data_IF_404401011786
#
_entry.id   IF_404401011786
#
_cell.length_a   1.000
_cell.length_b   1.000
_cell.length_c   1.000
_cell.angle_alpha   90.00
_cell.angle_beta   90.00
_cell.angle_gamma   90.00
#
_symmetry.space_group_name_H-M   'P 1'
#
loop_
_entity.id
_entity.type
_entity.pdbx_description
1 polymer ?
#
# COMPACT_ATOMS: atom_id res chain seq x y z
N UNK A 1 -18.02 -89.75 -29.13
CA UNK A 1 -19.35 -88.90 -29.48
C UNK A 1 -19.97 -88.20 -28.40
N UNK A 2 -19.91 -86.85 -28.72
CA UNK A 2 -19.93 -85.55 -29.66
C UNK A 2 -19.75 -84.26 -29.70
N UNK A 3 -19.16 -83.90 -30.69
CA UNK A 3 -18.90 -82.31 -30.86
C UNK A 3 -19.62 -81.25 -30.12
N UNK A 4 -18.38 -80.50 -29.45
CA UNK A 4 -19.29 -78.85 -28.60
C UNK A 4 -19.18 -77.41 -29.87
N UNK A 5 -19.59 -76.49 -29.06
CA UNK A 5 -19.57 -75.37 -29.68
C UNK A 5 -19.51 -74.13 -28.47
N UNK A 6 -19.20 -72.75 -29.20
CA UNK A 6 -18.25 -71.61 -28.61
C UNK A 6 -19.02 -70.75 -28.27
N UNK A 7 -18.69 -69.80 -27.55
CA UNK A 7 -19.48 -68.18 -27.28
C UNK A 7 -20.62 -67.80 -27.62
N UNK A 8 -21.70 -66.72 -27.17
CA UNK A 8 -21.30 -65.32 -26.53
C UNK A 8 -21.72 -64.85 -25.56
N UNK A 9 -22.01 -63.45 -24.89
CA UNK A 9 -21.13 -63.18 -23.98
C UNK A 9 -21.44 -62.73 -22.66
N UNK A 10 -21.31 -62.20 -21.38
CA UNK A 10 -21.52 -61.23 -20.20
C UNK A 10 -21.75 -59.95 -20.96
N UNK A 11 -22.96 -59.26 -20.31
CA UNK A 11 -23.22 -58.00 -20.04
C UNK A 11 -21.92 -56.89 -19.37
N UNK A 12 -21.43 -55.95 -20.01
CA UNK A 12 -20.40 -55.32 -18.80
C UNK A 12 -21.52 -54.47 -17.93
N UNK A 13 -20.54 -54.60 -16.78
CA UNK A 13 -21.33 -53.24 -15.13
C UNK A 13 -21.96 -52.18 -15.67
N UNK A 14 -22.48 -51.40 -15.48
CA UNK A 14 -22.74 -50.03 -15.57
C UNK A 14 -21.69 -49.04 -14.54
N UNK A 15 -21.00 -48.61 -14.72
CA UNK A 15 -20.10 -47.57 -13.40
C UNK A 15 -20.75 -46.74 -13.76
N UNK A 16 -21.37 -46.20 -12.71
CA UNK A 16 -22.24 -44.71 -12.08
C UNK A 16 -21.02 -43.74 -11.93
N UNK A 17 -21.00 -43.54 -12.83
CA UNK A 17 -19.97 -42.06 -12.86
C UNK A 17 -20.86 -40.98 -11.95
N UNK A 18 -20.30 -40.56 -10.75
CA UNK A 18 -20.61 -39.31 -9.46
C UNK A 18 -20.63 -38.24 -10.39
N UNK A 19 -21.49 -37.70 -10.67
CA UNK A 19 -20.80 -36.13 -11.48
C UNK A 19 -20.72 -35.36 -10.18
N UNK A 20 -19.38 -35.05 -9.89
CA UNK A 20 -19.56 -34.47 -8.86
C UNK A 20 -19.40 -32.75 -9.31
N UNK A 21 -21.15 -32.32 -8.76
CA UNK A 21 -20.81 -30.81 -9.16
C UNK A 21 -20.23 -29.97 -8.25
N UNK A 22 -20.35 -29.28 -9.29
CA UNK A 22 -18.65 -27.88 -8.75
C UNK A 22 -19.15 -27.00 -7.61
N UNK A 23 -19.24 -27.13 -6.80
CA UNK A 23 -20.50 -26.19 -5.75
C UNK A 23 -19.85 -25.05 -5.96
N UNK A 24 -21.05 -24.23 -5.86
CA UNK A 24 -20.50 -22.27 -6.59
C UNK A 24 -20.01 -21.83 -5.17
N UNK A 25 -19.01 -21.13 -5.59
CA UNK A 25 -18.08 -20.50 -4.22
C UNK A 25 -19.47 -19.39 -3.69
N UNK A 26 -19.94 -19.63 -3.05
CA UNK A 26 -20.86 -18.75 -1.95
C UNK A 26 -20.06 -17.16 -1.98
N UNK A 27 -20.30 -16.16 -2.41
CA UNK A 27 -20.33 -14.82 -2.18
C UNK A 27 -20.22 -14.50 -1.20
N UNK A 28 -18.85 -13.14 -0.81
CA UNK A 28 -18.86 -13.23 0.74
C UNK A 28 -20.26 -11.70 0.64
N UNK A 29 -20.60 -12.06 2.04
CA UNK A 29 -21.34 -11.33 2.49
C UNK A 29 -20.79 -9.93 3.44
N UNK A 30 -20.69 -9.19 2.77
CA UNK A 30 -20.24 -7.97 3.52
C UNK A 30 -21.06 -7.16 4.53
N UNK A 31 -22.13 -7.38 4.10
CA UNK A 31 -23.71 -6.57 5.24
C UNK A 31 -23.50 -7.64 6.52
N UNK A 32 -22.94 -8.34 6.77
CA UNK A 32 -22.54 -9.45 7.96
C UNK A 32 -21.50 -8.39 8.89
N UNK A 33 -20.74 -7.90 8.16
CA UNK A 33 -19.91 -7.03 9.16
C UNK A 33 -19.68 -5.77 9.08
N UNK A 34 -19.25 -5.53 9.98
CA UNK A 34 -19.40 -3.93 10.48
C UNK A 34 -17.56 -3.64 9.61
N UNK A 35 -17.77 -1.86 9.76
CA UNK A 35 -16.32 -1.33 8.69
C UNK A 35 -15.71 -0.34 9.96
N UNK A 36 -14.49 -0.24 9.66
CA UNK A 36 -14.21 1.05 10.08
C UNK A 36 -12.65 1.43 9.03
N UNK A 37 -12.94 2.98 9.79
CA UNK A 37 -11.03 3.54 9.43
C UNK A 37 -9.85 3.34 10.36
N UNK A 38 -8.73 2.53 9.38
CA UNK A 38 -7.68 2.66 9.66
C UNK A 38 -6.76 3.02 9.15
N UNK A 39 -5.49 3.80 10.02
CA UNK A 39 -4.53 4.15 9.12
C UNK A 39 -3.56 2.62 9.04
N UNK A 40 -3.34 2.55 7.85
CA UNK A 40 -1.82 1.58 7.75
C UNK A 40 -0.65 2.06 7.14
N UNK A 41 0.65 1.44 7.67
CA UNK A 41 1.48 1.70 7.63
C UNK A 41 2.28 0.66 6.79
N UNK A 42 3.23 1.33 5.59
CA UNK A 42 3.14 0.02 4.67
C UNK A 42 5.02 0.49 4.11
N UNK A 43 5.62 -0.41 3.77
CA UNK A 43 6.83 -0.31 2.73
C UNK A 43 6.53 -0.10 1.30
N UNK A 44 7.71 -0.39 0.84
CA UNK A 44 7.54 -0.68 -0.93
C UNK A 44 9.05 -0.61 -1.43
N UNK A 45 9.34 -1.39 -2.07
CA UNK A 45 11.01 -1.10 -2.96
C UNK A 45 10.63 -0.87 -4.32
N UNK A 46 10.48 0.28 -4.69
CA UNK A 46 10.05 1.24 -5.69
C UNK A 46 10.43 1.09 -7.20
N UNK A 47 11.93 0.20 -7.38
CA UNK A 47 12.62 -0.04 -8.35
C UNK A 47 11.30 -1.08 -9.16
N UNK A 48 10.81 -1.84 -9.04
CA UNK A 48 9.54 -2.60 -9.56
C UNK A 48 8.01 -2.11 -10.22
N UNK A 49 8.27 -0.67 -9.59
CA UNK A 49 7.02 -0.11 -9.78
C UNK A 49 7.42 1.39 -10.35
N UNK A 50 5.80 1.40 -10.86
CA UNK A 50 5.47 3.00 -12.44
C UNK A 50 5.22 3.89 -11.09
N UNK A 51 5.29 3.51 -9.59
CA UNK A 51 5.18 4.89 -8.72
C UNK A 51 3.95 4.20 -7.54
N UNK A 52 3.95 4.98 -6.60
CA UNK A 52 2.94 5.04 -5.60
C UNK A 52 1.35 4.68 -6.04
N UNK A 53 0.95 5.99 -7.24
CA UNK A 53 -0.30 6.15 -7.41
C UNK A 53 -0.89 5.39 -8.55
N UNK A 54 -2.31 5.02 -8.30
CA UNK A 54 -2.99 4.66 -9.47
C UNK A 54 -2.89 5.40 -11.10
N UNK A 55 -2.76 4.44 -11.94
CA UNK A 55 -2.52 5.14 -13.46
C UNK A 55 -3.97 4.28 -14.16
N UNK A 56 -3.76 4.94 -15.53
CA UNK A 56 -5.02 4.53 -16.25
C UNK A 56 -4.57 3.96 -17.26
N UNK A 57 -3.16 3.66 -17.61
CA UNK A 57 -1.89 2.77 -18.39
C UNK A 57 -1.20 2.00 -17.73
N UNK A 58 -1.00 1.93 -16.56
CA UNK A 58 -0.45 0.98 -15.63
C UNK A 58 -1.39 0.27 -14.97
N UNK A 59 -1.19 -1.47 -14.78
CA UNK A 59 -1.70 -1.70 -13.63
C UNK A 59 -0.28 -2.22 -12.74
N UNK A 60 1.09 -1.69 -12.65
CA UNK A 60 2.25 -2.11 -12.20
C UNK A 60 2.37 -0.43 -10.96
N UNK A 61 1.38 0.28 -10.30
CA UNK A 61 1.74 0.96 -9.32
C UNK A 61 1.17 0.31 -7.71
N UNK A 62 2.17 0.68 -7.02
CA UNK A 62 2.02 -0.07 -5.36
C UNK A 62 0.47 0.01 -4.82
N UNK A 63 -0.19 1.27 -5.32
CA UNK A 63 -2.01 0.75 -5.08
C UNK A 63 -2.75 0.10 -5.81
N UNK A 64 -2.38 -0.19 -7.24
CA UNK A 64 -3.38 -1.49 -7.68
C UNK A 64 -2.88 -2.52 -7.02
N UNK A 65 -1.55 -2.74 -6.61
CA UNK A 65 -1.24 -3.78 -6.14
C UNK A 65 -1.91 -3.87 -4.51
N UNK A 66 -2.31 -2.86 -3.56
CA UNK A 66 -3.07 -2.80 -2.14
C UNK A 66 -4.24 -2.89 -2.44
N UNK A 67 -4.62 -2.27 -3.79
CA UNK A 67 -6.63 -2.90 -3.94
C UNK A 67 -6.23 -3.79 -4.09
N UNK A 68 -6.02 -4.76 -5.10
CA UNK A 68 -5.96 -6.25 -5.04
C UNK A 68 -5.45 -6.70 -4.22
N UNK A 69 -5.09 -6.78 -3.33
CA UNK A 69 -4.64 -7.36 -1.95
C UNK A 69 -6.47 -6.99 -0.93
N UNK A 70 -6.35 -6.00 -0.77
CA UNK A 70 -7.73 -5.56 0.02
C UNK A 70 -8.91 -6.55 -0.24
N UNK A 71 -8.96 -6.48 -2.13
CA UNK A 71 -10.42 -6.89 -2.45
C UNK A 71 -9.57 -8.54 -2.94
N UNK A 72 -9.09 -9.31 -2.38
CA UNK A 72 -8.68 -10.65 -2.58
C UNK A 72 -8.70 -10.92 -1.18
N UNK A 73 -8.24 -10.18 -0.41
CA UNK A 73 -8.40 -10.65 1.35
C UNK A 73 -9.57 -10.37 2.21
N UNK A 74 -10.83 -9.84 1.21
CA UNK A 74 -12.30 -9.57 1.40
C UNK A 74 -12.05 -8.36 2.62
N UNK A 75 -11.09 -7.65 2.48
CA UNK A 75 -11.17 -6.84 3.53
C UNK A 75 -12.12 -5.18 3.05
N UNK A 76 -12.38 -5.09 1.66
CA UNK A 76 -13.03 -3.96 1.15
C UNK A 76 -14.06 -4.77 0.25
N UNK A 77 -14.99 -4.34 -0.20
CA UNK A 77 -16.06 -4.91 -1.24
C UNK A 77 -15.42 -4.46 -2.61
N UNK A 78 -15.39 -2.95 -2.56
CA UNK A 78 -14.32 -2.51 -3.83
C UNK A 78 -13.70 -1.21 -3.64
N UNK A 79 -13.59 -0.74 -4.47
CA UNK A 79 -12.45 0.59 -3.97
C UNK A 79 -13.62 1.50 -4.04
N UNK A 80 -14.21 2.11 -3.91
CA UNK A 80 -15.01 3.46 -3.22
C UNK A 80 -15.44 3.03 -2.10
N UNK A 81 -15.75 1.92 -1.46
CA UNK A 81 -16.09 1.48 0.05
C UNK A 81 -14.81 1.96 0.81
N UNK A 82 -13.54 1.82 0.26
CA UNK A 82 -12.45 2.11 1.08
C UNK A 82 -11.63 3.15 1.18
N UNK A 83 -12.57 4.48 0.72
CA UNK A 83 -11.72 5.93 1.15
C UNK A 83 -10.42 6.35 1.17
N UNK A 84 -9.81 5.25 0.10
CA UNK A 84 -8.23 5.80 0.27
C UNK A 84 -7.53 6.62 0.46
N UNK A 85 -6.90 7.42 1.37
CA UNK A 85 -6.34 8.30 1.46
C UNK A 85 -4.51 8.31 1.44
N UNK A 86 -3.96 9.07 0.83
CA UNK A 86 -2.42 8.74 0.41
C UNK A 86 -1.19 9.88 1.65
N UNK A 87 -0.56 9.99 2.12
CA UNK A 87 0.23 10.20 2.81
C UNK A 87 0.86 11.27 2.44
N UNK A 88 1.83 10.87 1.00
CA UNK A 88 2.51 11.72 0.38
C UNK A 88 2.69 10.62 -0.93
N UNK A 89 2.60 11.48 -2.73
CA UNK A 89 3.03 10.60 -3.50
C UNK A 89 4.59 10.21 -3.28
N UNK A 90 4.87 9.23 -4.17
CA UNK A 90 6.35 8.97 -4.71
C UNK A 90 5.79 8.95 -6.50
N UNK A 91 6.97 9.06 -6.87
CA UNK A 91 7.21 8.51 -8.15
C UNK A 91 7.44 7.37 -8.47
N UNK A 92 7.57 7.20 -10.02
CA UNK A 92 8.19 5.72 -10.63
C UNK A 92 9.75 5.59 -10.13
N UNK A 93 9.75 4.83 -9.47
CA UNK A 93 10.89 3.97 -8.98
C UNK A 93 11.60 4.43 -7.57
N UNK A 94 11.10 5.33 -6.94
CA UNK A 94 10.81 5.61 -5.80
C UNK A 94 10.80 4.92 -4.84
N UNK A 95 11.21 4.58 -3.72
CA UNK A 95 11.17 3.28 -2.70
C UNK A 95 10.06 4.44 -1.31
N UNK A 96 9.83 3.17 -0.28
CA UNK A 96 9.06 4.25 0.75
C UNK A 96 9.07 3.29 1.98
N UNK A 97 9.74 3.44 3.38
CA UNK A 97 9.88 3.04 3.92
C UNK A 97 9.12 2.49 5.28
N UNK A 98 8.18 3.73 5.20
CA UNK A 98 7.31 4.41 6.30
C UNK A 98 5.92 5.04 5.76
N UNK A 99 5.47 4.93 4.20
CA UNK A 99 4.26 5.39 3.53
C UNK A 99 2.99 4.76 4.63
N UNK A 100 2.14 6.08 4.42
CA UNK A 100 0.86 5.53 5.58
C UNK A 100 -0.02 6.45 4.71
N UNK A 101 -1.59 4.83 4.40
CA UNK A 101 -2.84 5.32 4.12
C UNK A 101 -3.39 5.17 5.24
N UNK A 102 -4.89 5.90 4.66
CA UNK A 102 -6.15 6.10 5.74
C UNK A 102 -6.92 5.29 4.62
N UNK A 103 -7.35 3.59 5.01
CA UNK A 103 -7.94 3.04 4.82
C UNK A 103 -9.91 2.51 4.85
N UNK A 104 -10.65 2.18 4.85
CA UNK A 104 -12.07 1.68 5.69
C UNK A 104 -12.11 0.49 5.24
N UNK A 105 -11.97 -0.52 6.07
CA UNK A 105 -12.16 -1.61 6.19
C UNK A 105 -12.53 -2.61 6.66
N UNK A 106 -13.71 -3.90 6.85
CA UNK A 106 -14.37 -4.44 7.29
C UNK A 106 -13.61 -5.11 8.59
N UNK A 107 -14.28 -5.30 9.61
CA UNK A 107 -14.20 -5.37 10.88
C UNK A 107 -14.16 -6.97 11.07
N UNK A 108 -13.80 -7.61 12.11
CA UNK A 108 -14.13 -8.80 13.20
C UNK A 108 -14.64 -8.67 13.75
N UNK A 109 -14.73 -7.56 15.05
CA UNK A 109 -15.20 -6.78 16.31
C UNK A 109 -16.61 -6.08 15.93
N UNK A 110 -17.87 -7.01 16.92
CA UNK A 110 -18.90 -6.47 16.71
C UNK A 110 -19.40 -4.95 17.39
N UNK A 111 -18.21 -4.60 18.01
CA UNK A 111 -18.69 -3.39 19.18
C UNK A 111 -17.18 -2.69 19.26
N UNK A 112 -16.90 -1.50 19.46
CA UNK A 112 -15.70 -0.48 19.70
C UNK A 112 -15.86 0.69 19.19
N UNK A 113 -15.03 1.31 19.55
CA UNK A 113 -14.63 2.67 18.94
C UNK A 113 -14.29 2.50 17.29
N UNK A 114 -15.10 3.40 16.30
CA UNK A 114 -15.41 4.09 14.96
C UNK A 114 -15.48 2.80 14.06
N UNK A 115 -16.60 1.93 14.68
CA UNK A 115 -16.80 1.04 14.40
C UNK A 115 -18.57 1.03 13.32
N UNK A 116 -18.48 0.96 12.25
CA UNK A 116 -20.36 1.11 11.38
C UNK A 116 -20.14 0.31 11.08
N UNK A 117 -21.98 -0.24 11.17
CA UNK A 117 -22.52 -1.19 10.10
C UNK A 117 -22.91 -0.89 9.47
N UNK A 118 -23.46 -1.83 8.12
CA UNK A 118 -23.55 -1.54 6.76
C UNK A 118 -25.30 -1.28 6.90
N UNK A 119 -25.78 0.04 6.51
CA UNK A 119 -27.04 0.59 6.80
C UNK A 119 -28.32 -0.83 6.68
N UNK A 120 -27.93 -1.87 5.57
CA UNK A 120 -28.94 -2.68 5.18
C UNK A 120 -28.44 -4.06 6.17
N UNK A 121 -27.79 -3.80 7.26
CA UNK A 121 -27.16 -5.01 7.97
C UNK A 121 -28.55 -5.48 9.47
N UNK A 122 -29.15 -6.40 8.78
CA UNK A 122 -29.84 -7.11 9.95
C UNK A 122 -29.01 -7.40 10.92
N UNK A 123 -29.21 -6.98 12.35
CA UNK A 123 -28.75 -7.46 13.69
C UNK A 123 -28.94 -9.12 13.88
N UNK A 124 -29.85 -9.60 13.38
CA UNK A 124 -29.82 -10.94 13.84
C UNK A 124 -28.86 -12.05 12.71
N UNK A 125 -28.48 -11.52 11.54
CA UNK A 125 -27.50 -12.07 10.83
C UNK A 125 -26.28 -11.45 10.63
N UNK A 126 -25.85 -10.36 12.12
CA UNK A 126 -24.66 -10.06 12.13
C UNK A 126 -23.74 -11.01 12.78
N UNK A 127 -22.18 -10.95 12.77
CA UNK A 127 -21.44 -11.58 13.15
C UNK A 127 -21.63 -11.73 14.77
N UNK A 128 -21.67 -13.14 15.48
CA UNK A 128 -21.87 -13.03 16.87
C UNK A 128 -20.52 -13.20 17.53
N UNK A 129 -20.14 -12.05 17.60
CA UNK A 129 -18.55 -11.71 18.35
C UNK A 129 -17.35 -12.71 18.21
N UNK A 130 -17.75 -14.07 17.71
CA UNK A 130 -16.93 -15.75 17.90
C UNK A 130 -15.66 -15.34 18.32
N UNK A 131 -14.77 -14.21 18.42
CA UNK A 131 -13.12 -13.87 18.49
C UNK A 131 -13.27 -12.70 18.92
N UNK A 132 -12.84 -11.92 19.87
CA UNK A 132 -12.75 -10.52 20.52
C UNK A 132 -11.51 -9.97 19.96
N UNK A 133 -11.32 -10.38 19.05
CA UNK A 133 -9.83 -10.03 18.02
C UNK A 133 -10.00 -9.24 17.10
N UNK A 134 -9.24 -8.30 16.64
CA UNK A 134 -9.30 -7.79 14.92
C UNK A 134 -9.05 -8.68 14.19
N UNK A 135 -9.09 -8.34 12.48
CA UNK A 135 -8.63 -9.07 11.75
C UNK A 135 -7.08 -8.87 11.62
N UNK A 136 -5.78 -9.65 11.98
CA UNK A 136 -4.98 -9.19 11.31
C UNK A 136 -4.11 -8.83 9.89
N UNK A 137 -4.83 -8.05 9.57
CA UNK A 137 -4.74 -6.82 8.76
C UNK A 137 -3.30 -7.10 7.89
N UNK A 138 -1.96 -7.41 8.53
CA UNK A 138 -0.93 -7.37 8.48
C UNK A 138 -0.35 -8.55 7.74
N UNK A 139 -1.00 -9.40 8.22
CA UNK A 139 -0.55 -10.84 7.62
C UNK A 139 -1.38 -11.01 6.36
N UNK A 140 -2.60 -10.94 6.80
CA UNK A 140 -3.69 -11.19 5.79
C UNK A 140 -3.08 -10.17 4.57
N UNK A 141 -2.96 -9.42 4.22
CA UNK A 141 -2.29 -8.21 3.04
C UNK A 141 -0.82 -8.78 2.55
N UNK A 142 0.10 -9.44 3.81
CA UNK A 142 1.63 -9.95 3.07
C UNK A 142 1.06 -10.88 2.86
N UNK A 143 0.86 -11.68 3.06
CA UNK A 143 0.16 -13.15 2.22
C UNK A 143 -0.11 -13.11 0.60
N UNK A 144 -0.36 -12.02 0.42
CA UNK A 144 -1.09 -12.13 -0.87
C UNK A 144 -0.17 -10.48 -1.85
N UNK A 145 0.46 -9.79 -0.93
CA UNK A 145 1.07 -8.60 -1.29
C UNK A 145 2.27 -9.56 -2.51
N UNK A 146 2.78 -8.75 -3.21
CA UNK A 146 4.44 -9.28 -3.89
C UNK A 146 5.66 -8.49 -3.13
N UNK A 147 6.21 -9.21 -2.88
CA UNK A 147 7.47 -9.33 -1.98
C UNK A 147 8.24 -7.59 -1.89
N UNK A 148 8.12 -7.09 -2.85
CA UNK A 148 8.63 -5.81 -2.86
C UNK A 148 7.86 -4.80 -2.16
N UNK A 149 6.27 -5.34 -1.62
CA UNK A 149 5.52 -4.20 -0.94
C UNK A 149 5.38 -4.88 0.51
N UNK A 150 5.26 -4.64 1.39
CA UNK A 150 4.60 -5.00 3.03
C UNK A 150 4.02 -3.85 4.12
N UNK A 151 2.85 -4.47 4.13
CA UNK A 151 2.58 -3.67 5.36
C UNK A 151 3.06 -3.94 6.32
N UNK A 152 3.19 -3.17 7.52
CA UNK A 152 3.93 -3.02 8.79
C UNK A 152 2.76 -3.08 9.99
N UNK A 153 2.37 -2.33 9.66
CA UNK A 153 1.60 -1.79 10.82
C UNK A 153 0.26 -1.12 10.72
N UNK A 154 -0.82 -1.34 11.55
CA UNK A 154 -2.38 -0.37 11.40
C UNK A 154 -2.85 0.26 12.55
N UNK A 155 -3.32 0.71 12.95
CA UNK A 155 -4.14 1.60 13.89
C UNK A 155 -5.55 1.57 13.64
N UNK A 156 -6.63 2.14 14.20
CA UNK A 156 -7.75 2.57 14.42
C UNK A 156 -7.51 4.05 14.30
N UNK A 157 -8.71 4.77 13.38
CA UNK A 157 -8.29 5.92 13.74
C UNK A 157 -9.72 7.01 13.26
N UNK A 158 -10.36 8.10 13.52
CA UNK A 158 -11.34 9.04 13.17
C UNK A 158 -11.62 8.44 11.71
N UNK A 159 -13.00 8.25 11.13
CA UNK A 159 -14.15 8.14 10.14
C UNK A 159 -13.37 9.25 9.00
N UNK A 160 -13.14 10.43 9.43
CA UNK A 160 -12.67 11.59 8.80
C UNK A 160 -10.92 12.11 8.85
N UNK A 161 -10.33 10.84 9.32
CA UNK A 161 -8.83 10.52 9.06
C UNK A 161 -8.56 10.88 7.62
N UNK A 162 -8.00 11.53 7.16
CA UNK A 162 -7.45 11.27 5.66
C UNK A 162 -5.42 11.76 5.82
N UNK A 163 -5.09 11.00 5.38
CA UNK A 163 -3.78 10.68 5.71
C UNK A 163 -2.81 11.96 4.90
N UNK A 164 -3.43 12.30 4.11
CA UNK A 164 -2.59 13.66 3.32
C UNK A 164 -2.78 14.67 4.53
N UNK A 165 -3.74 15.23 4.67
CA UNK A 165 -4.11 16.24 5.89
C UNK A 165 -4.03 16.59 7.28
N UNK A 166 -3.40 15.07 7.56
CA UNK A 166 -3.21 14.82 9.10
C UNK A 166 -1.49 14.23 8.93
N UNK A 167 -1.04 14.75 7.99
CA UNK A 167 0.57 14.27 7.88
C UNK A 167 1.05 15.82 8.43
N UNK A 168 2.26 16.16 9.55
CA UNK A 168 2.68 17.32 10.05
C UNK A 168 4.22 17.38 8.85
N UNK A 169 4.97 16.40 8.91
CA UNK A 169 5.97 16.28 8.18
C UNK A 169 6.28 15.00 7.24
N UNK A 170 7.12 15.09 6.33
CA UNK A 170 7.97 14.34 5.82
C UNK A 170 9.24 14.31 5.91
N UNK A 171 9.99 13.13 5.87
CA UNK A 171 11.50 12.79 5.74
C UNK A 171 11.59 11.94 4.09
N UNK A 172 12.80 12.72 3.23
CA UNK A 172 13.37 11.90 2.39
C UNK A 172 14.81 11.82 2.53
N UNK A 173 15.15 10.55 2.25
CA UNK A 173 16.72 9.94 2.37
C UNK A 173 16.85 9.56 0.79
N UNK A 174 18.24 10.32 0.27
CA UNK A 174 19.01 10.17 -0.67
C UNK A 174 20.04 9.27 -0.95
N UNK A 175 19.90 7.85 -1.33
CA UNK A 175 21.27 7.17 -1.20
C UNK A 175 22.31 7.06 -2.31
N UNK A 176 23.69 7.71 -2.63
CA UNK A 176 24.15 7.46 -3.86
C UNK A 176 25.67 7.88 -3.64
N UNK A 177 26.51 7.22 -4.31
CA UNK A 177 27.94 7.05 -4.34
C UNK A 177 28.71 8.64 -4.33
N UNK A 178 29.37 8.48 -3.39
CA UNK A 178 30.77 10.35 -3.25
C UNK A 178 31.07 10.68 -4.65
N UNK A 179 31.70 9.68 -5.02
CA UNK A 179 32.56 9.71 -6.21
C UNK A 179 33.66 11.37 -6.30
N UNK A 180 33.38 12.31 -6.70
CA UNK A 180 34.01 13.24 -6.59
C UNK A 180 33.34 14.23 -6.55
N UNK A 181 32.21 14.34 -5.98
CA UNK A 181 31.05 15.41 -4.89
C UNK A 181 32.02 16.14 -3.70
N UNK A 182 31.74 17.17 -3.57
CA UNK A 182 32.61 18.67 -2.62
C UNK A 182 31.46 18.56 -1.41
N UNK A 183 31.87 17.10 -0.59
CA UNK A 183 30.77 17.21 0.96
C UNK A 183 30.61 18.50 1.76
N UNK A 184 31.63 19.49 1.55
CA UNK A 184 31.65 20.89 1.92
C UNK A 184 30.87 21.95 1.54
N UNK A 185 30.65 21.87 0.03
CA UNK A 185 29.90 22.40 -0.61
C UNK A 185 28.50 21.89 -0.47
N UNK A 186 28.65 20.52 -0.34
CA UNK A 186 27.09 20.10 -0.24
C UNK A 186 26.23 20.14 0.88
N UNK A 187 27.49 20.39 2.08
CA UNK A 187 26.71 20.56 3.89
C UNK A 187 26.23 22.26 3.87
N UNK A 188 26.96 22.81 2.88
CA UNK A 188 26.85 23.82 3.07
C UNK A 188 25.20 24.61 2.30
N UNK A 189 25.22 24.03 1.27
CA UNK A 189 23.58 23.89 0.34
C UNK A 189 23.07 23.43 1.21
N UNK A 190 23.09 22.00 2.08
CA UNK A 190 21.96 21.94 3.09
C UNK A 190 21.80 23.18 3.99
N UNK A 191 22.88 23.36 4.62
CA UNK A 191 22.40 24.72 5.64
C UNK A 191 21.41 26.04 4.88
N UNK A 192 21.73 26.18 3.30
CA UNK A 192 20.76 27.73 2.72
C UNK A 192 19.38 26.65 2.36
N UNK A 193 19.39 25.46 2.47
CA UNK A 193 18.03 25.07 2.18
C UNK A 193 17.27 24.89 3.84
N UNK A 194 17.49 25.13 4.82
CA UNK A 194 17.10 25.17 6.05
C UNK A 194 16.61 26.17 6.11
N UNK A 195 14.74 26.75 6.49
CA UNK A 195 14.45 27.71 6.94
C UNK A 195 13.00 27.35 5.82
N UNK A 196 12.46 28.81 5.80
CA UNK A 196 11.01 28.89 4.89
C UNK A 196 11.71 30.00 3.45
N UNK A 197 11.34 29.25 2.61
CA UNK A 197 11.98 29.28 1.35
C UNK A 197 10.82 29.88 -0.26
N UNK A 198 11.18 30.12 -0.66
CA UNK A 198 10.28 30.22 -2.26
C UNK A 198 11.18 29.13 -3.33
N UNK A 199 10.99 27.81 -3.27
CA UNK A 199 11.84 27.44 -3.98
C UNK A 199 10.80 26.83 -5.37
N UNK A 200 9.94 27.71 -6.15
CA UNK A 200 9.64 27.27 -7.58
C UNK A 200 10.38 26.98 -8.49
N UNK A 201 11.97 27.38 -8.15
CA UNK A 201 13.11 26.83 -9.27
C UNK A 201 13.43 25.58 -9.49
N UNK A 202 13.25 24.80 -7.64
CA UNK A 202 13.20 23.28 -7.61
C UNK A 202 11.84 22.36 -8.03
N UNK A 203 11.32 23.15 -8.42
CA UNK A 203 9.89 22.27 -9.16
C UNK A 203 9.97 22.74 -10.60
N UNK A 204 9.04 21.59 -10.96
CA UNK A 204 8.67 21.25 -12.40
C UNK A 204 6.96 22.49 -12.66
N UNK A 205 7.06 23.32 -13.11
CA UNK A 205 5.82 24.23 -13.05
C UNK A 205 5.21 23.68 -14.35
N UNK A 206 4.19 22.79 -13.89
CA UNK A 206 2.71 22.78 -14.88
C UNK A 206 2.17 24.56 -15.68
N UNK A 207 2.18 24.76 -16.47
CA UNK A 207 1.47 26.14 -16.97
C UNK A 207 0.03 26.12 -17.00
N UNK A 208 -0.64 25.26 -16.59
CA UNK A 208 -2.25 25.42 -15.75
C UNK A 208 -2.27 26.68 -15.23
N UNK A 209 -3.41 27.35 -14.89
CA UNK A 209 -3.58 28.33 -14.26
C UNK A 209 -3.42 28.50 -12.51
N UNK A 210 -3.72 27.19 -12.19
CA UNK A 210 -4.00 26.90 -10.78
C UNK A 210 -2.37 26.39 -10.06
N UNK A 211 -1.62 26.09 -10.99
CA UNK A 211 -0.26 25.70 -10.80
C UNK A 211 0.59 27.25 -10.69
N UNK A 212 0.22 27.87 -11.75
CA UNK A 212 0.66 29.02 -11.69
C UNK A 212 0.59 30.05 -10.67
N UNK A 213 -0.52 30.27 -9.72
CA UNK A 213 -1.42 31.09 -8.78
C UNK A 213 -1.24 30.42 -7.51
N UNK A 214 -0.20 29.09 -7.47
CA UNK A 214 0.34 28.47 -6.35
C UNK A 214 1.30 29.06 -5.84
N UNK A 215 1.12 28.94 -3.70
CA UNK A 215 2.67 29.35 -3.32
C UNK A 215 3.43 27.95 -3.59
N UNK A 216 4.48 28.54 -3.74
CA UNK A 216 5.93 27.51 -3.89
C UNK A 216 7.19 28.26 -2.18
N UNK A 217 6.04 29.07 -1.62
CA UNK A 217 6.64 28.27 -0.15
C UNK A 217 7.08 27.64 0.22
N UNK A 218 7.93 26.74 1.08
CA UNK A 218 7.81 25.83 2.12
C UNK A 218 8.91 26.07 3.01
N UNK A 219 8.40 25.39 3.96
CA UNK A 219 9.94 24.93 5.22
C UNK A 219 10.18 23.87 5.34
N UNK A 220 11.61 23.87 4.82
CA UNK A 220 12.13 22.83 5.37
C UNK A 220 12.98 22.77 6.64
N UNK A 221 12.59 21.61 7.86
CA UNK A 221 13.18 21.92 9.06
C UNK A 221 14.66 21.31 9.15
N UNK A 222 15.28 20.27 8.52
CA UNK A 222 16.35 19.57 8.35
C UNK A 222 16.57 19.16 6.72
N UNK A 223 18.33 19.61 6.69
CA UNK A 223 18.82 18.56 5.19
C UNK A 223 19.91 18.63 6.11
N UNK A 224 20.76 17.92 5.96
CA UNK A 224 21.98 17.03 5.70
C UNK A 224 22.12 15.91 5.36
N UNK A 225 24.07 15.90 5.33
CA UNK A 225 24.42 14.80 4.20
C UNK A 225 25.94 13.85 4.91
N UNK A 226 25.17 12.83 4.94
CA UNK A 226 26.19 12.03 6.04
C UNK A 226 27.13 10.92 4.64
N UNK A 227 28.26 11.06 5.21
CA UNK A 227 29.33 9.66 4.45
C UNK A 227 29.30 8.76 5.53
N UNK A 228 28.38 7.63 4.83
CA UNK A 228 28.81 5.97 5.68
C UNK A 228 29.93 5.22 5.06
N UNK A 229 31.14 5.05 5.78
CA UNK A 229 31.86 4.30 6.15
C UNK A 229 31.59 2.70 5.12
N UNK A 230 32.34 2.44 3.99
CA UNK A 230 32.13 1.14 3.39
C UNK A 230 33.49 0.42 3.37
N UNK A 231 33.24 -1.13 3.92
CA UNK A 231 34.37 -1.98 3.61
C UNK A 231 35.46 -1.64 2.71
N UNK A 232 35.16 -1.15 1.68
CA UNK A 232 36.06 -0.75 0.37
C UNK A 232 36.51 0.51 0.69
N UNK A 233 37.95 0.27 0.80
CA UNK A 233 39.32 1.87 0.83
C UNK A 233 39.13 2.30 -0.18
N UNK A 234 38.30 2.13 -1.12
CA UNK A 234 38.43 3.42 -2.60
C UNK A 234 37.30 4.29 -1.92
N UNK A 235 37.78 5.23 -1.64
CA UNK A 235 36.87 6.92 -1.50
C UNK A 235 35.64 7.02 -2.37
N UNK A 236 36.19 6.67 -3.94
CA UNK A 236 34.92 6.43 -4.70
C UNK A 236 33.59 6.43 -4.41
N UNK A 237 33.53 4.96 -3.67
CA UNK A 237 32.63 3.86 -3.87
C UNK A 237 31.88 4.22 -2.42
N UNK A 238 32.49 5.18 -1.73
CA UNK A 238 31.77 5.85 0.03
C UNK A 238 30.46 5.86 -0.47
N UNK A 239 29.30 5.63 0.56
CA UNK A 239 28.47 5.55 0.23
C UNK A 239 27.33 7.48 1.08
N UNK A 240 26.75 8.12 0.60
CA UNK A 240 26.11 9.08 0.84
C UNK A 240 24.59 8.83 1.16
N UNK A 241 24.65 9.77 2.29
CA UNK A 241 23.19 9.86 2.67
C UNK A 241 22.74 11.28 2.34
N UNK A 242 22.05 11.59 1.79
CA UNK A 242 21.22 13.02 1.58
C UNK A 242 20.18 12.78 2.80
N UNK A 243 20.09 13.75 4.14
CA UNK A 243 18.16 13.69 4.02
C UNK A 243 17.75 14.68 4.27
N UNK A 244 16.50 15.19 4.05
CA UNK A 244 15.66 15.95 3.95
C UNK A 244 14.46 16.13 4.35
N UNK A 245 14.15 16.74 5.63
CA UNK A 245 12.88 16.85 6.19
C UNK A 245 12.13 17.44 6.54
N UNK A 246 10.81 17.90 5.87
CA UNK A 246 10.23 19.59 6.17
C UNK A 246 8.68 19.40 5.95
N UNK A 247 7.91 20.00 6.05
CA UNK A 247 6.46 20.18 6.60
C UNK A 247 5.86 19.44 5.31
N UNK A 248 4.48 18.76 5.62
CA UNK A 248 3.65 17.75 4.96
C UNK A 248 3.35 18.59 3.56
N UNK A 249 3.16 19.62 3.58
CA UNK A 249 3.09 20.62 2.01
C UNK A 249 4.26 20.66 1.37
N UNK A 250 5.63 19.83 1.77
CA UNK A 250 6.64 20.22 0.92
C UNK A 250 6.43 18.70 -0.15
N UNK A 251 5.51 18.96 -1.15
CA UNK A 251 6.15 18.50 -2.19
C UNK A 251 6.58 19.30 -2.87
N UNK A 252 8.32 19.18 -3.03
CA UNK A 252 9.47 19.98 -3.96
C UNK A 252 8.94 18.80 -5.92
#
# INVERSE_FOLDING_TARGET
>A
MTSGKRKQSGTPGAQKEAKKQKKELREFDFVRYPHRRIALQFLYLGWEHDGLVLQRDTQNTVEEHMYRALEKTRLIENRSVADWSRCGRTDKKVSSFRQVAGVTVRSNLAEGSFLKWHPDSDPFSRISGSSREELNFCQMLNGVLPSTIRVLAWAPVDENFNARHKCVLRVYKYWFPLGNLDLELMREGCKRLVGEHDYRNFCWIDKNNARLTMSYVRTIHEASIVVHDTIEEDQKYRMCELTIGGAAFCGI
#
